data_IF_024714712979
#
_entry.id   IF_024714712979
#
_cell.length_a   1.000
_cell.length_b   1.000
_cell.length_c   1.000
_cell.angle_alpha   90.00
_cell.angle_beta   90.00
_cell.angle_gamma   90.00
#
_symmetry.space_group_name_H-M   'P 1'
#
loop_
_entity.id
_entity.type
_entity.pdbx_description
1 polymer ?
#
# COMPACT_ATOMS: atom_id res chain seq x y z
N UNK A 1 5.05 -28.31 3.42
CA UNK A 1 4.21 -27.26 2.74
C UNK A 1 2.77 -27.48 3.38
N UNK A 2 2.50 -26.24 4.26
CA UNK A 2 1.26 -25.84 4.51
C UNK A 2 0.30 -25.45 3.38
N UNK A 3 0.35 -25.75 2.55
CA UNK A 3 -0.71 -25.39 1.06
C UNK A 3 -1.27 -24.03 1.57
N UNK A 4 -0.53 -23.33 1.73
CA UNK A 4 -0.93 -21.78 1.91
C UNK A 4 -0.44 -20.82 0.35
N UNK A 5 -1.19 -20.67 -0.35
CA UNK A 5 -1.01 -20.31 -1.68
C UNK A 5 -1.49 -19.28 -2.22
N UNK A 6 -1.84 -17.88 -2.91
CA UNK A 6 -0.16 -18.01 -3.46
C UNK A 6 0.78 -16.86 -2.42
N UNK A 7 1.73 -17.43 -2.11
CA UNK A 7 2.34 -16.53 -1.48
C UNK A 7 2.85 -15.00 -1.58
N UNK A 8 3.15 -13.99 -1.33
CA UNK A 8 3.28 -12.81 -1.81
C UNK A 8 4.28 -11.88 -0.82
N UNK A 9 5.62 -11.54 -1.38
CA UNK A 9 6.72 -11.22 -0.50
C UNK A 9 6.57 -9.29 -0.65
N UNK A 10 6.54 -8.73 0.22
CA UNK A 10 6.31 -6.87 0.12
C UNK A 10 7.49 -6.72 0.29
N UNK A 11 8.64 -5.58 -0.61
CA UNK A 11 9.84 -5.21 0.17
C UNK A 11 9.19 -3.09 -0.11
N UNK A 12 9.64 -2.38 1.04
CA UNK A 12 9.86 -1.31 1.09
C UNK A 12 11.09 -1.26 0.31
N UNK A 13 11.45 -0.12 -0.86
CA UNK A 13 12.69 -0.10 -1.15
C UNK A 13 13.21 1.23 -0.79
N UNK A 14 14.38 1.26 -0.51
CA UNK A 14 14.92 2.31 0.36
C UNK A 14 16.35 2.56 0.44
N UNK A 15 16.43 3.59 -0.26
CA UNK A 15 17.90 3.93 -1.24
C UNK A 15 19.21 3.56 -0.36
N UNK A 16 20.49 3.12 -0.08
CA UNK A 16 21.31 2.97 0.42
C UNK A 16 20.85 2.14 1.71
N UNK A 17 19.91 1.61 1.73
CA UNK A 17 19.42 0.09 2.59
C UNK A 17 19.26 -1.13 2.02
N UNK A 18 18.22 -1.68 1.06
CA UNK A 18 18.22 -2.45 0.61
C UNK A 18 17.77 -1.95 -1.29
N UNK A 19 18.19 -1.19 -1.59
CA UNK A 19 18.26 -1.18 -2.95
C UNK A 19 18.76 -1.68 -4.21
N UNK A 20 20.20 -2.40 -3.19
CA UNK A 20 21.23 -2.95 -4.20
C UNK A 20 20.35 -4.38 -3.60
N UNK A 21 19.24 -5.10 -3.13
CA UNK A 21 18.76 -6.69 -3.17
C UNK A 21 17.39 -6.63 -4.26
N UNK A 22 17.07 -5.72 -5.23
CA UNK A 22 16.17 -5.57 -6.03
C UNK A 22 16.30 -7.04 -7.05
N UNK A 23 17.66 -6.93 -7.47
CA UNK A 23 17.84 -8.76 -8.42
C UNK A 23 17.73 -9.88 -7.52
N UNK A 24 18.09 -9.30 -6.52
CA UNK A 24 18.26 -10.97 -5.67
C UNK A 24 16.65 -10.70 -4.91
N UNK A 25 16.10 -10.16 -4.78
CA UNK A 25 14.49 -10.78 -4.20
C UNK A 25 14.10 -10.94 -5.58
N UNK A 26 14.16 -10.45 -7.15
CA UNK A 26 13.02 -11.12 -7.75
C UNK A 26 13.80 -12.27 -8.45
N UNK A 27 14.85 -12.37 -8.50
CA UNK A 27 15.42 -13.70 -8.44
C UNK A 27 15.12 -15.03 -7.72
N UNK A 28 14.96 -14.48 -6.32
CA UNK A 28 14.31 -15.37 -5.24
C UNK A 28 12.42 -15.52 -5.63
N UNK A 29 12.24 -14.74 -5.91
CA UNK A 29 10.78 -14.75 -6.49
C UNK A 29 10.64 -15.43 -7.59
N UNK A 30 11.29 -15.52 -8.54
CA UNK A 30 11.50 -16.13 -9.46
C UNK A 30 11.67 -17.84 -9.64
N UNK A 31 12.43 -18.32 -8.47
CA UNK A 31 12.92 -19.54 -8.23
C UNK A 31 11.94 -20.11 -7.29
N UNK A 32 11.31 -19.20 -6.49
CA UNK A 32 10.39 -19.97 -5.66
C UNK A 32 9.06 -19.87 -6.08
N UNK A 33 8.73 -19.30 -7.22
CA UNK A 33 7.46 -19.32 -7.98
C UNK A 33 6.31 -18.56 -7.14
N UNK A 34 6.99 -17.16 -6.42
CA UNK A 34 6.10 -16.60 -5.48
C UNK A 34 5.92 -15.25 -6.17
N UNK A 35 4.89 -14.21 -5.54
CA UNK A 35 4.48 -12.69 -5.78
C UNK A 35 5.52 -11.71 -5.44
N UNK A 36 6.11 -11.07 -6.21
CA UNK A 36 7.39 -9.88 -5.16
C UNK A 36 6.17 -8.86 -5.53
N UNK A 37 6.36 -7.94 -4.77
CA UNK A 37 5.75 -6.72 -4.38
C UNK A 37 6.79 -5.93 -4.51
N UNK A 38 7.16 -4.52 -5.10
CA UNK A 38 8.21 -3.51 -4.39
C UNK A 38 7.11 -2.14 -3.72
N UNK A 39 7.61 -1.59 -2.87
CA UNK A 39 6.27 -0.95 -2.66
C UNK A 39 7.19 0.38 -2.42
N UNK A 40 7.22 1.72 -2.36
CA UNK A 40 7.34 3.21 -2.49
C UNK A 40 7.30 3.38 -0.84
N UNK A 41 8.50 4.11 0.02
CA UNK A 41 8.38 4.99 0.87
C UNK A 41 7.61 5.90 1.24
N UNK A 42 6.44 6.16 1.96
CA UNK A 42 5.40 6.98 2.17
C UNK A 42 5.79 7.73 3.39
N UNK A 43 5.43 9.09 3.65
CA UNK A 43 5.61 10.00 4.11
C UNK A 43 4.52 10.07 5.81
N UNK A 44 4.38 8.75 6.16
CA UNK A 44 3.65 8.60 7.23
C UNK A 44 4.38 8.57 8.57
N UNK A 45 4.06 9.07 9.47
CA UNK A 45 4.41 9.33 11.20
C UNK A 45 6.51 9.87 10.64
N UNK A 46 6.76 9.70 11.79
CA UNK A 46 7.86 10.23 12.28
C UNK A 46 9.06 9.44 11.86
N UNK A 47 8.94 8.02 11.63
CA UNK A 47 9.46 7.11 10.65
C UNK A 47 9.36 7.31 9.28
N UNK A 48 8.44 7.68 9.08
CA UNK A 48 7.77 7.78 7.38
C UNK A 48 8.44 9.15 6.97
N UNK A 49 8.72 10.25 7.78
CA UNK A 49 8.96 11.22 7.38
C UNK A 49 10.67 11.26 7.04
N UNK A 50 11.15 10.51 8.18
CA UNK A 50 12.39 10.42 8.20
C UNK A 50 13.37 9.39 6.96
N UNK A 51 12.54 8.20 6.84
CA UNK A 51 12.57 7.52 5.68
C UNK A 51 12.92 8.10 4.14
N UNK A 52 11.74 8.84 3.90
CA UNK A 52 12.09 10.20 2.71
C UNK A 52 13.41 10.65 2.04
N UNK A 53 14.01 10.99 3.29
CA UNK A 53 15.82 10.52 2.49
C UNK A 53 16.05 9.66 1.51
N UNK A 54 15.80 8.61 1.89
CA UNK A 54 16.15 7.41 1.39
C UNK A 54 15.34 6.82 0.35
N UNK A 55 14.09 7.47 -0.06
CA UNK A 55 13.27 7.73 -1.42
C UNK A 55 13.90 6.89 -2.49
N UNK A 56 12.94 5.68 -2.95
CA UNK A 56 13.32 5.72 -4.08
C UNK A 56 12.00 4.98 -5.28
N UNK A 57 12.17 5.91 -5.89
CA UNK A 57 10.60 5.80 -6.77
C UNK A 57 10.56 4.75 -8.10
N UNK A 58 9.33 4.24 -8.05
CA UNK A 58 9.07 3.02 -8.76
C UNK A 58 9.42 3.05 -9.76
N UNK A 59 9.44 4.06 -10.72
CA UNK A 59 10.04 4.43 -11.99
C UNK A 59 11.78 3.45 -12.04
N UNK A 60 12.78 3.38 -11.39
CA UNK A 60 13.83 3.39 -11.23
C UNK A 60 13.75 1.59 -10.58
N UNK A 61 12.89 1.20 -9.95
CA UNK A 61 12.36 -0.29 -9.58
C UNK A 61 11.94 -0.82 -10.91
N UNK A 62 11.50 -0.38 -11.63
CA UNK A 62 11.03 -0.89 -12.76
C UNK A 62 12.00 -0.72 -14.31
N UNK A 63 12.77 -0.28 -13.98
CA UNK A 63 13.60 -0.10 -14.76
C UNK A 63 15.02 -1.16 -15.08
N UNK A 64 15.36 -1.47 -12.97
CA UNK A 64 16.49 -2.66 -13.18
C UNK A 64 15.54 -3.89 -13.32
N UNK A 65 14.42 -3.61 -13.19
CA UNK A 65 13.41 -4.88 -13.13
C UNK A 65 13.47 -5.76 -14.77
N UNK A 66 13.27 -4.31 -15.26
CA UNK A 66 13.58 -4.59 -16.90
C UNK A 66 14.41 -4.67 -17.49
N UNK A 67 15.69 -4.52 -16.89
CA UNK A 67 17.10 -4.79 -17.62
C UNK A 67 17.54 -6.12 -17.03
N UNK A 68 16.97 -6.45 -15.88
CA UNK A 68 17.32 -7.93 -14.88
C UNK A 68 16.60 -8.45 -16.56
N UNK A 69 15.37 -8.72 -16.73
CA UNK A 69 14.51 -9.97 -17.16
C UNK A 69 14.82 -9.63 -18.93
N UNK A 70 15.68 -8.77 -19.12
CA UNK A 70 16.21 -8.18 -21.02
C UNK A 70 15.08 -8.61 -21.23
N UNK A 71 13.92 -8.12 -21.29
CA UNK A 71 12.44 -7.91 -21.69
C UNK A 71 11.55 -6.53 -21.32
N UNK A 72 10.69 -6.39 -22.16
CA UNK A 72 9.26 -4.96 -21.82
C UNK A 72 8.38 -5.91 -20.78
N UNK A 73 8.02 -4.96 -19.82
CA UNK A 73 7.43 -5.26 -18.55
C UNK A 73 5.78 -5.41 -18.83
N UNK A 74 4.99 -6.28 -19.34
CA UNK A 74 3.59 -6.41 -19.76
C UNK A 74 2.75 -6.35 -18.50
N UNK A 75 1.77 -5.15 -18.57
CA UNK A 75 0.80 -4.69 -17.22
C UNK A 75 0.09 -5.81 -17.83
N UNK A 76 -0.61 -6.46 -16.50
CA UNK A 76 -1.66 -7.41 -15.97
C UNK A 76 -2.93 -6.58 -15.74
N UNK A 77 -4.21 -6.53 -16.67
CA UNK A 77 -5.04 -5.98 -16.44
C UNK A 77 -5.95 -7.03 -16.03
N UNK A 78 -7.01 -7.07 -14.84
CA UNK A 78 -7.91 -7.85 -13.98
C UNK A 78 -7.62 -9.18 -13.34
N UNK A 79 -6.04 -8.98 -12.47
CA UNK A 79 -6.32 -9.75 -11.43
C UNK A 79 -7.28 -9.89 -10.12
N UNK A 80 -8.14 -10.72 -9.49
CA UNK A 80 -8.44 -10.38 -8.36
C UNK A 80 -8.02 -10.05 -7.23
N UNK A 81 -8.95 -9.30 -7.05
CA UNK A 81 -8.36 -8.18 -5.66
C UNK A 81 -8.66 -6.25 -6.00
N UNK A 82 -8.96 -5.90 -4.84
CA UNK A 82 -8.86 -4.20 -5.17
C UNK A 82 -7.73 -3.65 -4.39
N UNK A 83 -6.66 -4.79 -4.50
CA UNK A 83 -5.51 -3.76 -3.57
C UNK A 83 -4.65 -3.15 -4.77
N UNK A 84 -4.04 -1.83 -4.23
CA UNK A 84 -2.71 -1.66 -4.43
C UNK A 84 -2.27 -1.08 -5.66
N UNK A 85 -2.11 -2.74 -5.63
CA UNK A 85 -0.62 -2.78 -6.73
C UNK A 85 -1.13 -2.85 -8.08
N UNK A 86 0.28 -2.23 -8.86
CA UNK A 86 -0.40 -2.66 -10.62
C UNK A 86 0.76 -3.26 -11.08
N UNK A 87 0.42 -4.77 -11.78
CA UNK A 87 1.02 -5.81 -11.75
C UNK A 87 1.44 -5.87 -13.17
N UNK A 88 2.94 -6.70 -13.16
CA UNK A 88 3.20 -6.97 -14.43
C UNK A 88 3.65 -8.18 -14.79
N UNK A 89 3.57 -8.93 -15.72
CA UNK A 89 4.14 -10.23 -15.86
C UNK A 89 5.51 -10.04 -16.57
N UNK A 90 6.30 -10.98 -15.96
CA UNK A 90 8.16 -11.28 -16.11
C UNK A 90 7.93 -12.55 -16.65
N UNK A 91 8.49 -12.30 -18.10
CA UNK A 91 8.70 -13.38 -19.00
C UNK A 91 6.95 -14.50 -19.36
N UNK A 92 7.38 -15.70 -20.01
CA UNK A 92 6.69 -16.59 -20.14
C UNK A 92 6.00 -17.60 -19.26
N UNK A 93 6.46 -17.08 -17.79
CA UNK A 93 6.26 -17.82 -16.48
C UNK A 93 5.14 -17.43 -15.59
N UNK A 94 4.92 -18.60 -14.60
CA UNK A 94 3.47 -17.52 -13.87
C UNK A 94 3.98 -16.72 -12.68
N UNK A 95 5.29 -15.78 -12.67
CA UNK A 95 5.32 -14.98 -12.09
C UNK A 95 5.47 -13.86 -11.99
N UNK A 96 4.52 -12.71 -11.31
CA UNK A 96 3.84 -11.57 -11.55
C UNK A 96 4.68 -10.60 -10.58
N UNK A 97 5.36 -9.60 -11.02
CA UNK A 97 5.55 -8.67 -9.61
C UNK A 97 4.51 -7.62 -9.76
N UNK A 98 4.31 -6.91 -8.58
CA UNK A 98 3.31 -5.74 -8.66
C UNK A 98 4.31 -4.62 -8.00
N UNK A 99 3.54 -3.52 -8.54
CA UNK A 99 4.56 -2.26 -7.34
C UNK A 99 3.51 -1.22 -6.87
N UNK A 100 3.62 -0.49 -5.29
CA UNK A 100 2.64 -0.15 -5.25
C UNK A 100 3.07 1.72 -5.12
N UNK A 101 2.76 2.22 -6.01
CA UNK A 101 3.63 3.80 -6.26
C UNK A 101 2.35 4.64 -5.47
N UNK A 102 2.68 4.66 -4.15
CA UNK A 102 1.77 5.15 -3.39
C UNK A 102 2.20 7.30 -3.61
N UNK A 103 3.46 7.06 -3.84
CA UNK A 103 4.18 8.97 -4.06
C UNK A 103 4.10 9.25 -5.41
N UNK A 104 4.65 8.51 -6.06
CA UNK A 104 4.82 8.80 -7.16
C UNK A 104 3.96 9.10 -8.29
N UNK A 105 3.01 7.77 -8.45
CA UNK A 105 1.64 7.65 -9.33
C UNK A 105 0.53 7.13 -8.30
N UNK A 106 0.15 7.79 -7.28
CA UNK A 106 -1.15 7.77 -6.45
C UNK A 106 -1.97 6.69 -7.04
N UNK A 107 -3.33 6.17 -5.89
CA UNK A 107 -4.35 5.27 -6.89
C UNK A 107 -5.30 5.86 -6.15
N UNK A 108 -5.30 7.03 -5.58
CA UNK A 108 -6.44 7.30 -4.47
C UNK A 108 -7.97 7.30 -5.52
N UNK A 109 -8.09 7.73 -6.71
CA UNK A 109 -9.26 7.52 -7.22
C UNK A 109 -10.09 5.99 -7.03
N UNK A 110 -9.27 5.11 -6.97
CA UNK A 110 -9.28 3.71 -6.98
C UNK A 110 -9.77 2.88 -5.60
N UNK A 111 -9.16 3.96 -4.45
CA UNK A 111 -8.42 3.84 -3.42
C UNK A 111 -9.99 3.31 -2.62
N UNK A 112 -10.27 2.22 -2.18
CA UNK A 112 -11.71 1.61 -1.15
C UNK A 112 -11.28 1.15 -0.14
N UNK A 113 -10.43 1.88 0.47
CA UNK A 113 -9.55 1.37 1.73
C UNK A 113 -10.15 2.12 2.80
N UNK A 114 -10.16 1.98 4.20
CA UNK A 114 -10.19 2.10 4.84
C UNK A 114 -9.90 1.71 6.54
N UNK A 115 -9.56 2.04 7.90
CA UNK A 115 -8.89 1.38 8.87
C UNK A 115 -9.67 1.39 10.06
N UNK A 116 -10.14 0.42 10.85
CA UNK A 116 -10.79 0.70 11.67
C UNK A 116 -9.67 0.37 13.00
N UNK A 117 -8.81 1.10 13.53
CA UNK A 117 -7.81 1.23 15.00
C UNK A 117 -8.82 0.42 16.18
N UNK A 118 -8.16 -0.04 17.01
CA UNK A 118 -8.20 -1.14 18.03
C UNK A 118 -8.78 0.03 19.01
N UNK A 119 -8.71 1.59 19.05
CA UNK A 119 -9.55 2.59 19.61
C UNK A 119 -10.76 2.55 19.38
N UNK A 120 -11.46 2.08 18.39
CA UNK A 120 -13.06 2.23 17.57
C UNK A 120 -12.95 3.43 16.45
N UNK A 121 -11.99 3.82 16.30
CA UNK A 121 -11.85 5.20 15.42
C UNK A 121 -11.49 4.40 13.54
N UNK A 122 -12.65 4.80 12.66
CA UNK A 122 -12.55 4.41 11.23
C UNK A 122 -11.85 5.58 10.69
N UNK A 123 -10.06 5.07 10.26
CA UNK A 123 -9.64 6.10 9.14
C UNK A 123 -10.01 6.05 7.66
N UNK A 124 -10.09 7.14 7.26
CA UNK A 124 -10.71 7.17 6.19
C UNK A 124 -9.71 7.30 4.61
N UNK A 125 -8.26 7.93 5.29
CA UNK A 125 -7.43 7.87 4.37
C UNK A 125 -5.87 7.64 5.52
N UNK A 126 -5.13 7.03 4.43
CA UNK A 126 -3.91 6.88 5.46
C UNK A 126 -2.83 7.69 5.85
N UNK A 127 -3.35 8.82 4.22
CA UNK A 127 -1.84 10.32 4.75
C UNK A 127 -3.01 10.79 5.09
N UNK A 128 -4.23 11.09 5.46
CA UNK A 128 -4.51 12.18 6.57
C UNK A 128 -5.28 11.88 7.52
N UNK A 129 -5.49 12.96 8.72
CA UNK A 129 -5.89 12.49 9.99
C UNK A 129 -7.51 12.36 9.90
N UNK A 130 -8.23 12.40 8.66
CA UNK A 130 -9.58 12.05 9.14
C UNK A 130 -9.76 11.28 9.11
N UNK A 131 -10.64 10.98 10.10
CA UNK A 131 -11.47 9.65 10.84
C UNK A 131 -12.93 10.02 11.34
N UNK A 132 -13.43 9.28 11.87
CA UNK A 132 -14.64 8.91 12.55
C UNK A 132 -14.91 7.76 13.81
N UNK A 133 -14.82 8.56 14.74
CA UNK A 133 -15.12 7.34 16.10
C UNK A 133 -16.27 7.10 16.12
N UNK A 134 -16.29 5.61 15.99
CA UNK A 134 -17.50 4.66 16.10
C UNK A 134 -17.68 4.34 17.39
N UNK A 135 -16.28 4.11 18.82
CA UNK A 135 -16.33 3.52 20.08
C UNK A 135 -18.05 4.12 20.46
N UNK A 136 -18.43 5.26 20.80
CA UNK A 136 -19.14 6.53 21.23
C UNK A 136 -20.72 5.63 20.86
N UNK A 137 -20.72 5.35 19.59
CA UNK A 137 -22.01 4.97 19.05
C UNK A 137 -22.11 3.61 19.45
N UNK A 138 -21.23 2.95 19.58
CA UNK A 138 -21.34 1.08 19.87
C UNK A 138 -21.18 1.57 21.80
N UNK A 139 -20.73 2.21 22.23
CA UNK A 139 -21.21 2.05 23.57
C UNK A 139 -22.37 2.45 24.12
N UNK A 140 -23.15 3.62 23.57
CA UNK A 140 -24.65 4.14 23.71
C UNK A 140 -25.40 2.55 23.02
N UNK A 141 -25.03 1.33 22.67
CA UNK A 141 -25.90 0.62 22.54
C UNK A 141 -26.69 0.92 21.14
N UNK A 142 -26.46 1.38 20.19
CA UNK A 142 -26.98 1.45 18.68
C UNK A 142 -26.66 0.03 18.28
N UNK A 143 -27.91 0.09 17.47
CA UNK A 143 -28.12 -1.11 16.81
C UNK A 143 -26.90 -1.45 15.86
N UNK A 144 -27.04 -2.70 14.86
CA UNK A 144 -25.93 -2.77 13.41
C UNK A 144 -26.27 -1.95 12.27
N UNK A 145 -27.67 -1.65 12.41
CA UNK A 145 -27.91 -0.57 11.38
C UNK A 145 -27.95 0.58 11.86
N UNK A 146 -27.53 1.01 12.71
CA UNK A 146 -27.15 2.57 13.58
C UNK A 146 -25.32 2.29 12.60
N UNK A 147 -24.72 1.68 13.05
CA UNK A 147 -23.44 1.41 13.18
C UNK A 147 -23.26 1.54 11.55
N UNK A 148 -23.90 0.36 10.60
CA UNK A 148 -23.74 0.30 9.32
C UNK A 148 -23.82 2.04 8.68
N UNK A 149 -25.02 2.53 8.70
CA UNK A 149 -25.06 3.78 8.88
C UNK A 149 -24.04 5.10 8.86
N UNK A 150 -23.82 4.91 10.59
CA UNK A 150 -22.38 5.68 10.64
C UNK A 150 -21.03 5.33 9.32
N UNK A 151 -20.70 4.00 9.71
CA UNK A 151 -19.82 3.74 8.42
C UNK A 151 -19.84 4.42 7.33
N UNK A 152 -21.27 3.92 6.44
CA UNK A 152 -21.39 4.50 5.16
C UNK A 152 -21.37 6.08 5.28
N UNK A 153 -21.64 6.67 6.16
CA UNK A 153 -21.61 8.12 6.33
C UNK A 153 -20.07 8.75 6.37
N UNK A 154 -19.30 8.31 7.43
CA UNK A 154 -18.07 8.44 7.26
C UNK A 154 -17.10 8.20 6.05
N UNK A 155 -17.87 6.80 5.55
CA UNK A 155 -17.26 6.69 4.21
C UNK A 155 -17.18 7.87 2.45
N UNK A 156 -18.38 8.41 2.82
CA UNK A 156 -18.21 9.12 2.48
C UNK A 156 -18.02 11.26 2.69
N UNK A 157 -17.07 10.53 3.63
CA UNK A 157 -16.41 11.93 4.41
C UNK A 157 -14.70 11.62 3.46
N UNK A 158 -14.82 10.41 2.88
CA UNK A 158 -13.59 10.41 2.42
C UNK A 158 -12.89 11.42 1.32
N UNK A 159 -11.46 11.37 2.11
CA UNK A 159 -11.54 12.48 0.88
C UNK A 159 -10.72 12.00 -0.35
N UNK A 160 -10.47 13.13 -1.29
CA UNK A 160 -10.46 12.68 -2.42
C UNK A 160 -8.94 11.64 -2.78
N UNK A 161 -8.46 12.77 -2.79
CA UNK A 161 -6.95 12.21 -2.26
C UNK A 161 -5.98 12.62 -1.02
N UNK A 162 -4.45 11.90 -1.31
CA UNK A 162 -3.73 12.50 -0.34
C UNK A 162 -3.01 13.96 -1.13
N UNK A 163 -1.99 13.96 0.00
CA UNK A 163 -1.01 15.12 -0.16
C UNK A 163 0.28 15.57 -0.31
N UNK A 164 0.84 14.06 -0.20
CA UNK A 164 2.44 13.53 0.31
C UNK A 164 2.89 14.91 -0.40
N UNK A 165 2.92 15.26 -1.57
CA UNK A 165 3.54 15.95 -2.51
C UNK A 165 3.50 17.34 -2.19
N UNK A 166 2.07 17.84 -2.00
CA UNK A 166 1.89 19.30 -2.23
C UNK A 166 1.67 19.76 -0.74
N UNK A 167 1.30 18.99 0.17
CA UNK A 167 1.30 19.74 1.44
C UNK A 167 1.81 18.93 3.21
N UNK A 168 2.78 19.27 3.05
CA UNK A 168 3.52 18.12 4.27
C UNK A 168 3.07 18.53 5.12
N UNK A 169 2.41 19.48 5.89
CA UNK A 169 1.43 19.99 7.17
C UNK A 169 0.30 19.35 7.37
N UNK A 170 0.23 18.50 6.16
CA UNK A 170 -1.18 17.91 5.98
C UNK A 170 -1.29 16.48 6.42
N UNK A 171 0.57 15.76 6.70
CA UNK A 171 0.76 14.47 6.60
C UNK A 171 0.41 13.97 7.77
N UNK A 172 -0.26 12.80 8.14
CA UNK A 172 -0.60 12.07 9.08
C UNK A 172 0.36 11.51 10.40
N UNK A 173 0.46 12.72 11.00
CA UNK A 173 1.71 12.49 12.33
C UNK A 173 1.05 11.26 13.32
N UNK A 174 0.26 10.23 12.50
CA UNK A 174 0.32 8.63 13.33
C UNK A 174 1.26 7.91 12.94
N UNK A 175 1.30 6.98 13.51
CA UNK A 175 2.35 5.38 13.53
C UNK A 175 1.37 4.50 12.79
N UNK A 176 2.04 4.09 11.69
CA UNK A 176 1.48 3.15 10.93
C UNK A 176 0.87 1.72 11.65
N UNK A 177 1.99 1.36 13.07
CA UNK A 177 1.63 0.23 13.89
C UNK A 177 0.25 0.69 14.30
N UNK A 178 -0.04 1.87 14.68
CA UNK A 178 -1.51 2.07 15.35
C UNK A 178 -2.58 1.78 14.40
N UNK A 179 -2.37 1.54 13.25
CA UNK A 179 -3.62 1.56 12.23
C UNK A 179 -3.81 -0.22 12.06
N UNK A 180 -3.24 -0.87 13.17
CA UNK A 180 -3.80 -2.08 12.84
C UNK A 180 -3.10 -2.97 11.73
N UNK A 181 -1.30 -3.01 11.71
CA UNK A 181 -1.00 -3.47 11.18
C UNK A 181 0.34 -3.20 10.22
#
# INVERSE_FOLDING_TARGET
>A
DAGMYPVKLNMVVMRGVNDDEIEDMLAFAIEKGVQLRFIETMPIGHAGLQAMSQYYPVSKILERVKAYVGRDLLPVTGGRGAGPARHYQIASGPVKIGVISAVSRHFCESCNRVRLTAKGDLVLCLGQEDKVSLLPILRAGASDDDIKYAIRTAINQKPERHYFNEKPEHIASRQMVTLGG
#
